data_IF_998332205418
#
_entry.id   IF_998332205418
#
_cell.length_a   1.000
_cell.length_b   1.000
_cell.length_c   1.000
_cell.angle_alpha   90.00
_cell.angle_beta   90.00
_cell.angle_gamma   90.00
#
_symmetry.space_group_name_H-M   'P 1'
#
loop_
_entity.id
_entity.type
_entity.pdbx_description
1 polymer ?
#
# COMPACT_ATOMS: atom_id res chain seq x y z
N UNK A 1 -42.30 -76.21 27.31
CA UNK A 1 -40.98 -76.10 27.32
C UNK A 1 -40.85 -75.25 26.40
N UNK A 2 -41.44 -74.28 25.32
CA UNK A 2 -40.92 -73.36 24.57
C UNK A 2 -41.17 -71.69 24.84
N UNK A 3 -41.78 -71.85 25.97
CA UNK A 3 -42.22 -70.32 26.20
C UNK A 3 -40.60 -69.39 26.87
N UNK A 4 -39.96 -70.08 27.82
CA UNK A 4 -38.86 -70.17 28.42
C UNK A 4 -37.30 -69.44 27.83
N UNK A 5 -37.28 -70.52 26.38
CA UNK A 5 -36.31 -69.84 25.51
C UNK A 5 -36.33 -68.71 24.97
N UNK A 6 -37.59 -68.24 24.81
CA UNK A 6 -37.64 -67.46 23.81
C UNK A 6 -37.74 -65.68 24.41
N UNK A 7 -37.88 -65.69 25.79
CA UNK A 7 -37.68 -65.14 27.04
C UNK A 7 -36.23 -64.46 26.96
N UNK A 8 -35.21 -65.14 27.07
CA UNK A 8 -34.16 -65.69 27.40
C UNK A 8 -33.25 -64.91 26.48
N UNK A 9 -33.80 -65.11 24.80
CA UNK A 9 -33.00 -64.40 23.92
C UNK A 9 -33.51 -63.25 23.63
N UNK A 10 -34.59 -63.14 23.64
CA UNK A 10 -35.63 -60.92 23.72
C UNK A 10 -34.38 -60.69 25.07
N UNK A 11 -34.39 -60.95 26.50
CA UNK A 11 -33.57 -60.10 27.12
C UNK A 11 -31.84 -60.15 26.59
N UNK A 12 -31.35 -61.42 25.75
CA UNK A 12 -29.71 -61.45 25.52
C UNK A 12 -29.93 -59.79 24.28
N UNK A 13 -30.94 -60.25 23.53
CA UNK A 13 -30.80 -59.30 22.54
C UNK A 13 -30.98 -57.80 22.91
N UNK A 14 -31.56 -57.29 23.89
CA UNK A 14 -31.71 -56.61 24.11
C UNK A 14 -31.14 -55.36 25.03
N UNK A 15 -30.11 -56.65 25.64
CA UNK A 15 -28.87 -56.14 26.79
C UNK A 15 -27.71 -55.71 25.53
N UNK A 16 -27.12 -56.54 24.39
CA UNK A 16 -26.40 -56.31 23.75
C UNK A 16 -27.40 -54.64 22.79
N UNK A 17 -28.48 -54.62 22.02
CA UNK A 17 -28.68 -53.30 21.90
C UNK A 17 -28.63 -52.03 22.72
N UNK A 18 -28.96 -52.27 24.13
CA UNK A 18 -28.21 -51.29 24.98
C UNK A 18 -26.77 -50.79 25.03
N UNK A 19 -25.82 -52.17 25.03
CA UNK A 19 -24.28 -51.91 24.65
C UNK A 19 -23.98 -51.44 23.68
N UNK A 20 -24.88 -51.59 22.55
CA UNK A 20 -24.22 -51.43 21.19
C UNK A 20 -25.03 -49.38 20.96
N UNK A 21 -26.42 -49.11 22.08
CA UNK A 21 -26.74 -47.84 21.98
C UNK A 21 -25.43 -47.04 23.10
N UNK A 22 -25.21 -47.72 23.97
CA UNK A 22 -23.77 -47.12 24.85
C UNK A 22 -22.42 -46.80 24.30
N UNK A 23 -21.78 -47.89 22.82
CA UNK A 23 -20.77 -47.88 22.31
C UNK A 23 -20.89 -46.55 21.06
N UNK A 24 -22.11 -46.01 21.11
CA UNK A 24 -22.33 -45.19 19.41
C UNK A 24 -22.70 -43.83 20.45
N UNK A 25 -22.58 -43.39 21.61
CA UNK A 25 -22.87 -42.36 22.38
C UNK A 25 -21.73 -42.00 22.87
N UNK A 26 -20.54 -43.08 23.41
CA UNK A 26 -19.23 -42.52 23.61
C UNK A 26 -18.37 -42.35 22.43
N UNK A 27 -18.67 -42.66 21.02
CA UNK A 27 -18.10 -41.68 19.82
C UNK A 27 -18.39 -40.09 19.42
N UNK A 28 -19.84 -39.87 20.07
CA UNK A 28 -19.93 -38.51 19.76
C UNK A 28 -19.58 -37.40 20.71
N UNK A 29 -18.74 -38.14 21.92
CA UNK A 29 -18.32 -37.04 22.98
C UNK A 29 -17.16 -36.87 22.74
N UNK A 30 -16.10 -36.81 21.60
CA UNK A 30 -15.34 -36.13 21.17
C UNK A 30 -15.85 -35.07 20.70
N UNK A 31 -16.44 -34.22 21.62
CA UNK A 31 -16.56 -32.76 21.43
C UNK A 31 -14.96 -32.77 21.05
N UNK A 32 -14.26 -32.33 20.11
CA UNK A 32 -13.23 -31.62 19.54
C UNK A 32 -12.63 -30.48 20.36
N UNK A 33 -11.86 -30.47 21.41
CA UNK A 33 -12.37 -29.33 22.70
C UNK A 33 -11.11 -28.46 21.60
N UNK A 34 -11.66 -26.86 20.87
CA UNK A 34 -11.15 -26.16 20.07
C UNK A 34 -10.00 -25.32 21.22
N UNK A 35 -9.10 -26.15 21.30
CA UNK A 35 -7.97 -25.74 22.70
C UNK A 35 -7.43 -24.01 22.22
N UNK A 36 -7.30 -23.38 23.30
CA UNK A 36 -7.23 -21.75 23.09
C UNK A 36 -6.08 -21.84 22.01
N UNK A 37 -5.14 -22.79 22.03
CA UNK A 37 -3.92 -22.67 21.59
C UNK A 37 -4.37 -22.55 19.78
N UNK A 38 -5.39 -23.69 19.46
CA UNK A 38 -5.90 -23.60 17.71
C UNK A 38 -6.36 -22.76 17.41
N UNK A 39 -6.99 -21.95 18.27
CA UNK A 39 -7.12 -20.50 17.85
C UNK A 39 -6.57 -19.63 18.25
N UNK A 40 -5.43 -19.27 18.57
CA UNK A 40 -4.16 -18.36 19.01
C UNK A 40 -3.38 -18.69 17.55
N UNK A 41 -3.32 -19.98 17.63
CA UNK A 41 -2.35 -20.33 16.02
C UNK A 41 -3.16 -19.61 15.14
N UNK A 42 -5.04 -19.82 14.66
CA UNK A 42 -5.06 -19.39 13.64
C UNK A 42 -5.47 -17.75 13.58
N UNK A 43 -5.20 -17.26 15.05
CA UNK A 43 -5.15 -15.92 14.83
C UNK A 43 -3.75 -15.56 14.10
N UNK A 44 -3.03 -15.72 14.58
CA UNK A 44 -1.53 -15.62 14.28
C UNK A 44 -0.82 -15.30 12.97
N UNK A 45 -1.75 -16.84 12.30
CA UNK A 45 -1.45 -17.20 11.26
C UNK A 45 -2.58 -16.03 10.20
N UNK A 46 -3.72 -15.62 10.52
CA UNK A 46 -4.64 -14.30 10.29
C UNK A 46 -3.53 -12.79 10.06
N UNK A 47 -3.04 -12.59 11.06
CA UNK A 47 -2.10 -11.71 11.46
C UNK A 47 -0.69 -11.47 10.39
N UNK A 48 -0.32 -12.66 9.93
CA UNK A 48 1.06 -12.79 9.37
C UNK A 48 0.61 -12.71 7.90
N UNK A 49 -0.73 -13.07 7.45
CA UNK A 49 -1.47 -13.36 5.78
C UNK A 49 -1.88 -11.43 5.89
N UNK A 50 -2.50 -10.58 6.65
CA UNK A 50 -2.79 -9.45 6.46
C UNK A 50 -1.11 -8.40 6.18
N UNK A 51 -0.14 -9.22 7.65
CA UNK A 51 0.82 -8.33 7.04
C UNK A 51 1.21 -8.42 6.10
N UNK A 52 1.51 -9.85 5.13
CA UNK A 52 2.18 -10.07 4.01
C UNK A 52 1.35 -8.91 3.24
N UNK A 53 -0.32 -9.18 3.02
CA UNK A 53 -0.73 -8.49 1.70
C UNK A 53 -0.75 -7.05 1.87
N UNK A 54 -0.80 -6.40 3.21
CA UNK A 54 -0.18 -4.77 3.20
C UNK A 54 1.62 -4.86 2.77
N UNK A 55 2.15 -5.82 2.81
CA UNK A 55 3.34 -5.55 2.53
C UNK A 55 3.60 -5.59 0.61
N UNK A 56 2.89 -6.19 0.22
CA UNK A 56 2.77 -6.31 -0.76
C UNK A 56 2.00 -5.71 -1.71
N UNK A 57 1.24 -5.12 -1.36
CA UNK A 57 -0.07 -3.67 -2.02
C UNK A 57 1.05 -2.41 -1.55
N UNK A 58 2.22 -2.41 -0.63
CA UNK A 58 3.18 -1.13 -0.96
C UNK A 58 4.11 -1.42 -1.43
N UNK A 59 4.70 -2.80 -1.76
CA UNK A 59 5.84 -2.79 -2.81
C UNK A 59 5.02 -2.58 -4.19
N UNK A 60 4.38 -2.93 -4.34
CA UNK A 60 3.50 -2.57 -5.78
C UNK A 60 3.14 -0.99 -5.70
N UNK A 61 2.98 -0.47 -4.79
CA UNK A 61 2.81 0.83 -4.70
C UNK A 61 4.17 2.12 -4.95
N UNK A 62 5.64 1.15 -4.38
CA UNK A 62 6.35 1.64 -4.22
C UNK A 62 7.24 1.50 -5.04
N UNK A 63 6.65 0.59 -6.36
CA UNK A 63 7.12 0.73 -7.88
C UNK A 63 6.55 1.71 -8.82
N UNK A 64 4.81 1.35 -8.63
CA UNK A 64 4.43 2.57 -9.05
C UNK A 64 4.69 3.99 -8.89
N UNK A 65 5.23 4.54 -7.90
CA UNK A 65 5.98 5.76 -7.24
C UNK A 65 7.57 6.08 -8.02
N UNK A 66 7.96 4.78 -8.23
CA UNK A 66 9.58 5.07 -8.43
C UNK A 66 9.53 4.55 -9.82
N UNK A 67 8.37 4.36 -10.71
CA UNK A 67 8.26 4.60 -12.27
C UNK A 67 7.73 6.08 -12.50
N UNK A 68 7.20 6.65 -11.96
CA UNK A 68 6.92 7.90 -11.96
C UNK A 68 8.10 8.98 -11.97
N UNK A 69 9.23 8.68 -10.64
CA UNK A 69 10.53 9.97 -10.65
C UNK A 69 10.92 9.96 -12.29
N UNK A 70 11.21 8.71 -13.10
CA UNK A 70 11.77 9.26 -14.32
C UNK A 70 10.96 10.76 -15.24
N UNK A 71 9.61 10.49 -14.92
CA UNK A 71 8.51 11.33 -15.65
C UNK A 71 8.64 12.84 -15.00
N UNK A 72 8.53 12.40 -13.73
CA UNK A 72 8.65 14.34 -12.84
C UNK A 72 10.28 14.94 -12.70
N UNK A 73 10.85 14.10 -12.97
CA UNK A 73 12.71 14.52 -13.53
C UNK A 73 12.58 14.71 -14.73
N UNK A 74 11.90 14.33 -15.91
CA UNK A 74 12.05 14.68 -17.17
C UNK A 74 11.26 16.38 -16.96
N UNK A 75 10.41 16.14 -16.41
CA UNK A 75 9.18 17.44 -16.40
C UNK A 75 10.02 18.58 -15.77
N UNK A 76 10.57 18.51 -14.50
CA UNK A 76 11.70 19.63 -14.13
C UNK A 76 12.69 20.36 -14.81
N UNK A 77 13.29 18.78 -15.67
CA UNK A 77 14.16 19.39 -16.77
C UNK A 77 13.58 20.32 -17.59
N UNK A 78 12.84 19.97 -18.52
CA UNK A 78 12.23 20.67 -19.27
C UNK A 78 11.38 22.20 -18.61
N UNK A 79 10.75 21.94 -17.46
CA UNK A 79 9.88 23.31 -16.67
C UNK A 79 11.81 24.53 -16.49
N UNK A 80 12.80 24.15 -15.83
CA UNK A 80 13.55 24.54 -16.02
C UNK A 80 14.31 25.36 -16.83
N UNK A 81 14.15 24.69 -17.81
CA UNK A 81 15.15 24.77 -19.04
C UNK A 81 14.36 26.51 -20.06
N UNK A 82 12.66 26.03 -19.75
CA UNK A 82 11.81 26.95 -20.22
C UNK A 82 11.85 27.93 -19.46
N UNK A 83 12.02 27.90 -18.36
CA UNK A 83 12.22 29.03 -17.27
C UNK A 83 13.35 30.05 -17.38
N UNK A 84 14.80 29.50 -17.89
CA UNK A 84 15.94 29.51 -18.10
C UNK A 84 15.71 30.67 -19.27
N UNK A 85 15.26 30.17 -20.51
CA UNK A 85 15.13 30.34 -22.44
C UNK A 85 14.19 31.97 -21.73
N UNK A 86 13.14 31.99 -21.15
CA UNK A 86 12.25 32.74 -20.84
C UNK A 86 12.96 34.51 -20.07
N UNK A 87 13.50 33.97 -18.87
CA UNK A 87 14.37 34.69 -18.09
C UNK A 87 15.58 35.27 -18.98
N UNK A 88 15.82 34.85 -20.03
CA UNK A 88 16.74 35.34 -21.00
C UNK A 88 16.46 36.00 -21.77
N UNK A 89 15.47 35.51 -22.84
CA UNK A 89 14.76 36.84 -23.13
C UNK A 89 14.11 38.00 -22.55
N UNK A 90 13.61 38.12 -21.02
CA UNK A 90 12.77 39.26 -19.75
C UNK A 90 14.53 39.59 -19.97
N UNK A 91 15.62 39.46 -20.06
CA UNK A 91 17.04 39.91 -19.67
C UNK A 91 16.84 40.62 -21.15
N UNK A 92 17.30 40.52 -21.93
CA UNK A 92 17.22 41.19 -23.36
C UNK A 92 16.22 42.08 -23.77
N UNK A 93 14.93 41.66 -23.25
CA UNK A 93 13.89 42.88 -23.35
C UNK A 93 14.25 44.00 -22.29
N UNK A 94 14.77 43.57 -21.20
CA UNK A 94 14.84 44.38 -20.14
C UNK A 94 16.06 45.63 -20.42
N UNK A 95 16.92 45.44 -20.95
CA UNK A 95 18.24 45.55 -21.67
C UNK A 95 17.80 46.89 -22.98
N UNK A 96 17.02 46.46 -24.04
CA UNK A 96 16.83 47.21 -25.42
C UNK A 96 15.50 47.95 -24.40
N UNK A 97 15.22 48.13 -23.45
CA UNK A 97 14.34 49.13 -22.51
C UNK A 97 15.20 50.27 -22.09
N UNK A 98 16.10 49.65 -21.31
CA UNK A 98 16.92 50.80 -20.78
C UNK A 98 17.39 51.50 -21.18
N UNK A 99 18.24 51.06 -23.09
CA UNK A 99 18.86 51.80 -23.96
C UNK A 99 18.02 52.88 -24.45
N UNK A 100 16.64 52.54 -24.34
CA UNK A 100 15.43 53.68 -24.61
C UNK A 100 14.13 53.61 -24.35
N UNK A 101 14.54 54.27 -22.62
CA UNK A 101 13.27 53.76 -21.45
C UNK A 101 11.84 54.70 -21.94
N UNK A 102 12.07 55.22 -23.09
CA UNK A 102 10.72 56.40 -23.33
C UNK A 102 9.89 55.62 -24.72
N UNK A 103 10.96 54.47 -24.97
CA UNK A 103 10.33 53.62 -26.20
C UNK A 103 8.59 52.81 -25.76
N UNK A 104 7.57 53.06 -26.01
CA UNK A 104 6.32 52.01 -25.90
C UNK A 104 6.54 50.78 -26.34
N UNK A 105 7.43 50.82 -27.64
CA UNK A 105 7.01 49.07 -28.05
C UNK A 105 8.16 48.67 -27.36
N UNK A 106 9.22 49.18 -26.23
CA UNK A 106 9.99 48.17 -26.07
C UNK A 106 9.68 48.16 -24.40
N UNK A 107 8.71 49.18 -23.52
CA UNK A 107 7.87 48.38 -22.96
C UNK A 107 7.24 47.43 -22.65
N UNK A 108 6.10 47.36 -23.66
CA UNK A 108 5.17 46.41 -23.18
C UNK A 108 6.17 45.37 -23.82
N UNK A 109 7.39 45.04 -24.50
CA UNK A 109 7.87 43.76 -24.99
C UNK A 109 8.82 43.16 -23.43
N UNK A 110 9.40 44.51 -22.61
CA UNK A 110 9.75 43.80 -21.47
C UNK A 110 8.68 43.44 -20.36
N UNK A 111 7.46 44.18 -20.28
CA UNK A 111 6.53 43.46 -19.69
C UNK A 111 5.73 42.65 -19.92
N UNK A 112 5.87 41.90 -20.99
CA UNK A 112 5.06 40.42 -21.85
C UNK A 112 6.12 39.87 -21.55
N UNK A 113 7.39 39.84 -21.10
CA UNK A 113 8.43 39.03 -21.36
C UNK A 113 8.64 38.35 -19.89
N UNK A 114 8.44 39.50 -18.82
CA UNK A 114 8.59 39.45 -17.34
C UNK A 114 7.58 38.55 -17.35
N UNK A 115 6.29 38.90 -17.64
CA UNK A 115 5.15 37.56 -17.29
C UNK A 115 5.11 36.52 -17.72
N UNK A 116 5.61 36.53 -19.09
CA UNK A 116 6.21 34.90 -19.27
C UNK A 116 7.24 34.11 -18.37
N UNK A 117 8.09 34.89 -18.20
CA UNK A 117 9.44 34.88 -17.27
C UNK A 117 9.03 34.11 -15.54
N UNK A 118 8.02 34.78 -15.20
CA UNK A 118 7.32 34.55 -13.95
C UNK A 118 7.04 33.66 -14.20
N UNK A 119 5.85 33.06 -15.10
CA UNK A 119 4.94 32.17 -15.09
C UNK A 119 5.82 31.04 -15.40
N UNK A 120 6.77 30.92 -16.57
CA UNK A 120 7.66 30.09 -16.39
C UNK A 120 8.49 28.79 -14.96
N UNK A 121 9.22 30.39 -14.43
CA UNK A 121 10.32 29.87 -13.02
C UNK A 121 8.76 29.53 -11.96
N UNK A 122 7.34 29.48 -12.12
CA UNK A 122 6.60 29.05 -11.21
C UNK A 122 6.22 28.04 -11.39
N UNK A 123 6.02 27.68 -13.06
CA UNK A 123 5.80 26.10 -13.40
C UNK A 123 7.25 25.39 -13.20
N UNK A 124 8.59 25.60 -13.54
CA UNK A 124 9.50 25.10 -13.02
C UNK A 124 9.84 24.71 -11.30
N UNK A 125 8.92 26.02 -10.37
CA UNK A 125 9.33 25.64 -9.04
C UNK A 125 8.04 24.36 -9.00
N UNK A 126 7.08 24.18 -9.23
CA UNK A 126 5.93 23.45 -9.00
C UNK A 126 6.42 22.10 -9.13
N UNK A 127 7.16 21.62 -10.43
CA UNK A 127 7.65 20.35 -11.07
C UNK A 127 8.77 20.12 -10.07
N UNK A 128 9.53 21.00 -9.37
CA UNK A 128 10.70 20.77 -8.28
C UNK A 128 9.87 20.19 -6.95
N UNK A 129 8.63 20.81 -6.77
CA UNK A 129 8.07 20.74 -5.64
C UNK A 129 7.02 19.39 -5.74
N UNK A 130 6.48 18.80 -6.77
CA UNK A 130 6.42 18.09 -7.21
C UNK A 130 7.29 16.63 -6.80
N UNK A 131 8.16 16.46 -8.00
CA UNK A 131 9.25 16.04 -7.54
C UNK A 131 9.78 15.38 -6.05
N UNK A 132 9.81 16.61 -5.33
CA UNK A 132 10.15 16.15 -4.04
C UNK A 132 9.23 15.54 -3.32
N UNK A 133 7.94 15.91 -3.55
CA UNK A 133 6.87 15.46 -2.44
C UNK A 133 6.80 13.60 -2.99
N UNK A 134 7.28 13.26 -4.20
CA UNK A 134 7.15 12.24 -4.51
C UNK A 134 8.18 11.57 -4.06
N UNK A 135 9.66 12.25 -3.82
CA UNK A 135 10.59 11.45 -3.22
C UNK A 135 10.32 11.04 -1.74
N UNK A 136 9.43 12.10 -1.07
CA UNK A 136 9.09 11.67 0.44
C UNK A 136 8.18 11.21 0.52
N UNK A 137 7.22 10.37 -0.17
CA UNK A 137 6.54 9.52 -0.62
C UNK A 137 6.79 8.47 -0.09
N UNK A 138 8.20 8.07 -1.90
CA UNK A 138 9.15 6.78 -1.80
C UNK A 138 9.40 6.72 -0.57
N UNK A 139 10.46 7.57 0.03
CA UNK A 139 11.07 7.34 1.59
C UNK A 139 9.76 6.94 2.72
N UNK A 140 9.25 7.53 2.59
CA UNK A 140 7.89 7.52 3.49
C UNK A 140 7.32 6.29 3.87
N UNK A 141 7.30 5.40 2.26
CA UNK A 141 6.67 4.36 1.76
C UNK A 141 7.93 3.00 2.39
N UNK A 142 9.24 3.00 1.99
CA UNK A 142 10.04 2.51 2.13
C UNK A 142 10.20 2.39 3.73
N UNK A 143 10.06 3.36 4.85
CA UNK A 143 9.99 3.20 6.24
C UNK A 143 9.17 2.20 6.62
N UNK A 144 7.89 2.54 5.87
CA UNK A 144 6.45 1.80 6.02
C UNK A 144 6.98 0.40 6.01
N UNK A 145 7.70 0.00 4.82
CA UNK A 145 7.75 -1.38 4.46
C UNK A 145 8.31 -2.00 5.41
N UNK A 146 9.65 -1.15 5.64
CA UNK A 146 10.64 -1.94 6.93
C UNK A 146 9.42 -2.21 8.33
N UNK A 147 9.19 -1.59 8.35
CA UNK A 147 8.46 -1.48 10.27
C UNK A 147 7.39 -2.98 9.43
N UNK A 148 6.83 -3.09 8.05
CA UNK A 148 6.15 -3.94 8.68
C UNK A 148 6.47 -5.46 8.04
N UNK A 149 8.51 -5.86 7.36
CA UNK A 149 8.90 -6.65 7.10
C UNK A 149 9.63 -7.03 8.85
N UNK A 150 9.85 -5.87 9.55
CA UNK A 150 9.88 -6.05 11.31
C UNK A 150 8.85 -6.65 11.74
N UNK A 151 7.66 -6.35 11.95
CA UNK A 151 6.93 -7.03 12.10
C UNK A 151 6.61 -8.13 11.50
N UNK A 152 6.82 -8.68 10.91
CA UNK A 152 6.27 -10.24 10.20
C UNK A 152 7.13 -10.74 10.71
N UNK A 153 8.98 -10.66 10.53
CA UNK A 153 10.22 -11.00 11.23
C UNK A 153 9.57 -11.64 12.67
N UNK A 154 9.06 -10.68 13.49
CA UNK A 154 8.58 -11.07 14.76
C UNK A 154 7.71 -11.90 14.91
N UNK A 155 6.62 -11.80 14.09
CA UNK A 155 5.26 -13.07 14.08
C UNK A 155 5.87 -14.43 13.48
N UNK A 156 6.72 -14.38 12.98
CA UNK A 156 7.45 -15.66 11.72
C UNK A 156 8.39 -16.42 12.75
N UNK A 157 9.54 -15.60 13.67
CA UNK A 157 10.35 -16.16 14.76
C UNK A 157 9.59 -16.60 16.16
N UNK A 158 8.85 -16.11 16.70
CA UNK A 158 8.13 -16.87 17.54
C UNK A 158 6.92 -17.77 17.87
#
# INVERSE_FOLDING_TARGET
MLISFKSNIIMKIKSIMGALGLAVISMCASAQVVSKDSINMLKDRKQVLEVNKRLTERKLELAELENQVQEKTDAVAKTAEQARESAEENQKAAERLGEDPQHKKHARRASKSAGSAHRDAKRARRAQQNLEKLNRNIESLRKKIADDESKLASLQGS
#
